data_IF_899099533018
#
_entry.id   IF_899099533018
#
_cell.length_a   1.000
_cell.length_b   1.000
_cell.length_c   1.000
_cell.angle_alpha   90.00
_cell.angle_beta   90.00
_cell.angle_gamma   90.00
#
_symmetry.space_group_name_H-M   'P 1'
#
loop_
_entity.id
_entity.type
_entity.pdbx_description
1 polymer ?
#
# COMPACT_ATOMS: atom_id res chain seq x y z
N UNK A 1 -12.93 -7.57 -5.08
CA UNK A 1 -13.33 -6.10 -4.82
C UNK A 1 -14.70 -5.81 -5.80
N UNK A 2 -15.58 -4.63 -5.93
CA UNK A 2 -16.31 -4.21 -6.78
C UNK A 2 -15.61 -2.82 -7.49
N UNK A 3 -16.02 -2.49 -8.33
CA UNK A 3 -15.48 -1.16 -9.09
C UNK A 3 -15.77 0.10 -8.65
N UNK A 4 -17.10 0.16 -8.15
CA UNK A 4 -17.63 1.40 -6.87
C UNK A 4 -17.32 1.26 -6.20
N UNK A 5 -16.54 0.11 -5.26
CA UNK A 5 -15.77 0.21 -4.15
C UNK A 5 -14.94 0.88 -4.59
N UNK A 6 -13.97 0.18 -5.53
CA UNK A 6 -12.77 0.74 -5.64
C UNK A 6 -12.63 2.33 -5.64
N UNK A 7 -13.31 2.94 -6.47
CA UNK A 7 -13.93 4.33 -7.00
C UNK A 7 -14.31 4.88 -5.13
N UNK A 8 -14.59 4.21 -4.48
CA UNK A 8 -15.68 4.85 -3.28
C UNK A 8 -14.01 5.07 -2.42
N UNK A 9 -13.26 3.95 -2.26
CA UNK A 9 -11.73 4.28 -1.52
C UNK A 9 -10.87 4.60 -2.34
N UNK A 10 -10.94 5.28 -3.33
CA UNK A 10 -9.52 5.31 -4.46
C UNK A 10 -8.63 4.29 -4.05
N UNK A 11 -8.94 3.66 -4.05
CA UNK A 11 -8.05 1.80 -4.20
C UNK A 11 -6.95 2.24 -5.27
N UNK A 12 -5.12 2.02 -4.47
CA UNK A 12 -4.02 2.38 -5.04
C UNK A 12 -4.08 0.90 -5.97
N UNK A 13 -2.97 -0.02 -4.88
CA UNK A 13 -2.69 -1.29 -5.71
C UNK A 13 -1.45 -1.11 -6.67
N UNK A 14 -0.84 -2.90 -6.53
CA UNK A 14 0.53 -2.83 -7.46
C UNK A 14 0.85 -2.16 -8.50
N UNK A 15 0.41 -1.68 -9.45
CA UNK A 15 0.32 -0.91 -10.45
C UNK A 15 -0.11 0.40 -10.82
N UNK A 16 0.00 0.76 -9.53
CA UNK A 16 -0.59 2.64 -9.18
C UNK A 16 0.80 3.49 -9.72
N UNK A 17 2.27 2.63 -9.74
CA UNK A 17 3.11 3.02 -10.29
C UNK A 17 3.00 3.73 -11.83
N UNK A 18 2.46 2.99 -12.34
CA UNK A 18 2.43 2.91 -13.85
C UNK A 18 0.89 3.74 -14.39
N UNK A 19 -0.01 3.27 -13.75
CA UNK A 19 -1.27 3.98 -13.99
C UNK A 19 -1.72 5.18 -13.55
N UNK A 20 -1.29 5.18 -12.19
CA UNK A 20 -2.03 5.93 -11.53
C UNK A 20 -2.97 6.23 -10.82
N UNK A 21 -3.26 7.10 -10.05
CA UNK A 21 -4.82 7.42 -9.45
C UNK A 21 -6.47 7.17 -9.94
N UNK A 22 -7.43 6.75 -9.57
CA UNK A 22 -8.12 6.33 -10.07
C UNK A 22 -8.72 8.23 -10.31
N UNK A 23 -8.84 9.12 -9.78
CA UNK A 23 -8.70 10.17 -9.83
C UNK A 23 -8.03 11.00 -11.36
N UNK A 24 -7.48 10.38 -12.02
CA UNK A 24 -7.25 10.39 -13.07
C UNK A 24 -7.95 9.48 -14.07
N UNK A 25 -7.78 8.17 -13.80
CA UNK A 25 -8.47 6.39 -14.77
C UNK A 25 -9.55 7.11 -14.81
N UNK A 26 -11.05 7.69 -14.05
CA UNK A 26 -12.51 7.58 -14.03
C UNK A 26 -12.29 8.67 -14.99
N UNK A 27 -13.41 8.34 -15.85
CA UNK A 27 -13.89 9.84 -16.83
C UNK A 27 -14.78 10.09 -16.11
N UNK A 28 -15.88 9.46 -15.70
CA UNK A 28 -17.33 9.83 -15.49
C UNK A 28 -17.38 9.40 -14.41
N UNK A 29 -18.60 9.33 -13.69
CA UNK A 29 -19.88 8.33 -12.95
C UNK A 29 -20.84 8.98 -12.40
N UNK A 30 -21.77 8.10 -12.54
CA UNK A 30 -23.07 8.23 -12.42
C UNK A 30 -23.47 7.50 -10.77
N UNK A 31 -24.07 8.41 -9.89
CA UNK A 31 -24.52 8.91 -8.82
C UNK A 31 -25.16 8.79 -7.67
N UNK A 32 -26.00 8.13 -7.26
CA UNK A 32 -27.54 8.50 -6.35
C UNK A 32 -26.86 9.21 -5.11
N UNK A 33 -27.78 10.23 -4.79
CA UNK A 33 -27.33 11.15 -3.70
C UNK A 33 -28.34 10.78 -2.53
N UNK A 34 -28.28 11.36 -1.38
CA UNK A 34 -29.20 10.88 -0.20
C UNK A 34 -30.61 11.07 -0.17
N UNK A 35 -31.13 12.16 -1.09
CA UNK A 35 -32.55 12.56 -1.29
C UNK A 35 -32.80 11.99 -3.02
N UNK A 36 -32.52 11.21 -3.45
CA UNK A 36 -32.77 9.79 -4.44
C UNK A 36 -31.90 10.58 -6.02
N UNK A 37 -31.73 11.90 -5.88
CA UNK A 37 -31.14 12.50 -6.78
C UNK A 37 -30.16 12.15 -7.60
N UNK A 38 -30.51 11.87 -9.16
CA UNK A 38 -29.39 11.07 -9.38
C UNK A 38 -28.06 12.23 -10.27
N UNK A 39 -27.28 12.20 -9.92
CA UNK A 39 -26.36 13.02 -10.64
C UNK A 39 -25.72 12.22 -11.71
N UNK A 40 -26.15 12.41 -12.75
CA UNK A 40 -25.58 11.71 -14.13
C UNK A 40 -23.97 12.49 -14.86
N UNK A 41 -23.25 11.91 -14.43
CA UNK A 41 -21.50 12.77 -15.00
C UNK A 41 -21.05 11.02 -15.72
N UNK A 42 -21.75 10.39 -16.26
CA UNK A 42 -21.28 9.10 -16.81
C UNK A 42 -20.35 9.15 -18.25
N UNK A 43 -19.20 10.65 -18.34
CA UNK A 43 -18.84 10.96 -19.43
C UNK A 43 -17.61 10.12 -19.71
N UNK A 44 -17.16 9.74 -21.29
CA UNK A 44 -16.71 9.06 -21.92
C UNK A 44 -15.67 9.80 -22.45
N UNK A 45 -15.52 11.31 -21.84
CA UNK A 45 -14.59 12.08 -22.59
C UNK A 45 -12.91 12.01 -22.36
N UNK A 46 -12.05 12.06 -23.04
CA UNK A 46 -10.63 12.15 -22.60
C UNK A 46 -10.47 14.28 -21.56
N UNK A 47 -11.04 14.33 -22.42
CA UNK A 47 -11.11 16.00 -21.79
C UNK A 47 -12.05 16.37 -21.81
N UNK A 48 -12.73 17.32 -20.81
CA UNK A 48 -13.99 18.07 -20.29
C UNK A 48 -13.59 18.85 -19.34
N UNK A 49 -14.11 19.86 -19.47
CA UNK A 49 -13.61 21.40 -18.99
C UNK A 49 -14.94 22.46 -18.68
N UNK A 50 -15.83 21.93 -18.78
CA UNK A 50 -17.11 22.70 -19.02
C UNK A 50 -17.39 22.61 -17.19
N UNK A 51 -16.89 23.36 -16.62
CA UNK A 51 -17.07 23.25 -15.39
C UNK A 51 -16.33 22.86 -14.28
N UNK A 52 -17.01 22.27 -12.89
CA UNK A 52 -16.27 22.19 -11.53
C UNK A 52 -16.25 20.19 -12.20
N UNK A 53 -15.18 19.43 -11.69
CA UNK A 53 -15.04 18.26 -12.03
C UNK A 53 -15.75 17.47 -10.63
N UNK A 54 -16.74 17.58 -10.75
CA UNK A 54 -18.26 17.13 -9.44
C UNK A 54 -17.73 15.47 -9.17
N UNK A 55 -16.89 14.93 -10.39
CA UNK A 55 -16.74 13.19 -9.89
C UNK A 55 -15.77 13.08 -9.32
N UNK A 56 -14.80 13.98 -8.47
CA UNK A 56 -13.67 13.81 -7.46
C UNK A 56 -14.36 13.81 -6.57
N UNK A 57 -15.40 14.92 -5.96
CA UNK A 57 -15.90 14.81 -4.44
C UNK A 57 -15.94 12.81 -4.47
N UNK A 58 -16.39 12.23 -5.42
CA UNK A 58 -17.17 10.68 -4.89
C UNK A 58 -16.04 9.84 -5.16
N UNK A 59 -15.12 9.94 -5.25
CA UNK A 59 -13.79 9.03 -5.43
C UNK A 59 -13.27 9.23 -4.35
N UNK A 60 -12.98 8.52 -3.08
CA UNK A 60 -12.37 8.09 -1.77
C UNK A 60 -13.55 8.70 -1.25
N UNK A 61 -14.48 9.25 -1.30
CA UNK A 61 -15.62 9.71 -0.39
C UNK A 61 -16.42 8.11 0.51
N UNK A 62 -15.97 7.10 0.46
CA UNK A 62 -16.25 5.78 1.25
C UNK A 62 -17.70 5.59 1.07
N UNK A 63 -18.57 6.02 -0.09
CA UNK A 63 -20.13 5.97 0.28
C UNK A 63 -20.77 7.22 1.02
N UNK A 64 -20.33 8.26 1.91
CA UNK A 64 -20.64 9.15 2.43
C UNK A 64 -21.13 10.13 1.84
N UNK A 65 -20.98 10.84 0.89
CA UNK A 65 -21.71 11.58 -0.40
C UNK A 65 -22.71 11.12 -1.09
N UNK A 66 -22.55 9.68 -1.52
CA UNK A 66 -23.94 9.42 -2.44
C UNK A 66 -23.43 8.26 -2.53
N UNK A 67 -23.73 6.90 -3.43
CA UNK A 67 -23.65 5.56 -3.89
C UNK A 67 -23.13 5.60 -5.15
N UNK A 68 -22.30 5.02 -5.92
CA UNK A 68 -21.60 4.80 -6.98
C UNK A 68 -22.50 3.72 -8.03
N UNK A 69 -23.18 4.14 -9.06
CA UNK A 69 -24.07 3.16 -9.36
C UNK A 69 -23.78 2.99 -11.20
N UNK A 70 -22.62 3.87 -11.22
CA UNK A 70 -22.07 3.68 -13.11
C UNK A 70 -20.85 4.58 -12.77
N UNK A 71 -19.95 3.57 -13.66
CA UNK A 71 -18.12 4.27 -13.73
C UNK A 71 -18.05 4.43 -15.00
N UNK A 72 -17.77 5.00 -15.49
CA UNK A 72 -16.62 5.31 -17.10
C UNK A 72 -15.21 5.37 -16.45
N UNK A 73 -14.43 4.29 -16.75
CA UNK A 73 -12.55 4.50 -16.68
C UNK A 73 -11.84 4.23 -17.99
N UNK A 74 -11.14 4.82 -17.74
CA UNK A 74 -10.00 4.08 -18.77
C UNK A 74 -8.66 3.00 -18.53
N UNK A 75 -9.73 2.17 -19.48
CA UNK A 75 -8.96 0.82 -19.34
C UNK A 75 -7.13 1.14 -19.86
N UNK A 76 -6.11 0.95 -19.23
CA UNK A 76 -4.86 0.82 -20.48
C UNK A 76 -4.70 -0.12 -20.91
N UNK A 77 -4.36 0.23 -22.29
CA UNK A 77 -3.84 -1.03 -23.29
C UNK A 77 -3.00 -1.91 -22.56
N UNK A 78 -3.49 -3.15 -23.01
CA UNK A 78 -2.96 -4.41 -22.17
C UNK A 78 -1.25 -4.44 -22.70
N UNK A 79 -0.21 -4.48 -22.17
CA UNK A 79 1.31 -4.85 -22.36
C UNK A 79 1.20 -5.92 -23.18
N UNK A 80 2.18 -5.68 -24.68
CA UNK A 80 2.28 -7.21 -25.51
C UNK A 80 3.38 -7.83 -24.77
N UNK A 81 4.31 -7.60 -23.39
CA UNK A 81 5.31 -8.43 -23.12
C UNK A 81 5.22 -7.98 -21.69
N UNK A 82 5.11 -8.36 -20.78
CA UNK A 82 5.53 -8.50 -19.21
C UNK A 82 6.51 -9.43 -18.84
N UNK A 83 7.47 -8.79 -18.13
CA UNK A 83 8.57 -9.06 -17.48
C UNK A 83 8.34 -9.40 -16.04
N UNK A 84 8.81 -10.52 -14.99
CA UNK A 84 9.03 -10.04 -13.77
C UNK A 84 10.21 -10.20 -13.36
N UNK A 85 11.56 -9.31 -11.93
CA UNK A 85 12.00 -9.84 -11.79
C UNK A 85 11.83 -10.00 -10.65
N UNK A 86 13.21 -10.98 -9.61
CA UNK A 86 12.72 -10.93 -8.35
C UNK A 86 14.27 -10.55 -7.45
N UNK A 87 14.41 -9.68 -6.68
CA UNK A 87 16.25 -9.18 -6.36
C UNK A 87 16.26 -9.59 -4.77
N UNK A 88 17.63 -10.23 -4.40
CA UNK A 88 17.97 -10.29 -2.97
C UNK A 88 19.21 -8.85 -2.95
N UNK A 89 18.93 -8.26 -2.08
CA UNK A 89 19.52 -6.79 -0.94
C UNK A 89 19.85 -6.84 0.22
N UNK A 90 21.18 -6.51 0.20
CA UNK A 90 21.90 -6.23 1.64
C UNK A 90 21.44 -5.14 2.45
N UNK A 91 21.02 -4.37 2.01
CA UNK A 91 20.43 -3.05 2.83
C UNK A 91 18.73 -2.03 1.79
N UNK A 92 18.62 -1.33 2.67
CA UNK A 92 17.89 -0.94 2.81
C UNK A 92 17.35 0.50 1.97
N UNK A 93 19.11 1.16 1.88
CA UNK A 93 19.76 1.76 0.67
C UNK A 93 19.65 1.30 -0.86
N UNK A 94 20.14 0.02 -0.72
CA UNK A 94 20.48 -0.34 -1.95
C UNK A 94 18.91 -0.33 -2.71
N UNK A 95 17.57 -0.84 -1.63
CA UNK A 95 16.61 -0.85 -2.26
C UNK A 95 15.98 0.79 -2.59
N UNK A 96 16.38 1.45 -1.97
CA UNK A 96 16.15 2.98 -2.60
C UNK A 96 16.99 3.28 -4.01
N UNK A 97 18.19 2.73 -3.88
CA UNK A 97 19.18 3.01 -5.34
C UNK A 97 19.03 2.20 -6.36
N UNK A 98 18.23 0.86 -6.06
CA UNK A 98 17.87 0.10 -7.07
C UNK A 98 16.44 0.57 -7.86
N UNK A 99 15.70 1.20 -6.96
CA UNK A 99 14.14 1.64 -7.55
C UNK A 99 14.74 2.97 -8.11
N UNK A 100 15.82 4.10 -7.37
CA UNK A 100 16.54 5.41 -8.07
C UNK A 100 16.97 5.11 -9.45
N UNK A 101 18.00 3.98 -9.99
CA UNK A 101 18.30 3.07 -11.34
C UNK A 101 16.94 2.78 -12.00
N UNK A 102 16.23 2.31 -11.43
CA UNK A 102 14.77 1.51 -12.33
C UNK A 102 13.86 2.53 -12.75
N UNK A 103 13.74 3.34 -12.58
CA UNK A 103 13.07 4.84 -13.14
C UNK A 103 14.12 5.53 -14.58
N UNK A 104 15.59 5.19 -14.68
CA UNK A 104 16.62 5.68 -15.39
C UNK A 104 16.96 4.70 -16.60
N UNK A 105 17.02 3.54 -16.02
CA UNK A 105 17.37 2.30 -17.10
C UNK A 105 16.01 1.73 -17.59
N UNK A 106 14.90 1.55 -17.17
CA UNK A 106 13.53 0.86 -17.45
C UNK A 106 12.40 1.30 -17.81
N UNK A 107 12.75 3.14 -17.11
CA UNK A 107 12.19 4.32 -17.95
C UNK A 107 10.46 4.14 -17.44
N UNK A 108 10.06 3.66 -18.95
CA UNK A 108 8.66 4.04 -19.67
C UNK A 108 8.33 2.69 -19.36
N UNK A 109 8.64 1.57 -19.16
CA UNK A 109 8.49 0.24 -19.36
C UNK A 109 7.90 -0.34 -17.63
N UNK A 110 8.48 0.00 -16.74
CA UNK A 110 8.45 0.32 -15.26
C UNK A 110 7.41 0.64 -15.32
N UNK A 111 6.66 -0.80 -14.30
CA UNK A 111 4.97 -1.28 -13.97
C UNK A 111 4.41 -1.31 -12.74
N UNK A 112 5.87 -1.78 -11.78
CA UNK A 112 5.22 -2.31 -10.62
C UNK A 112 6.59 -1.94 -10.00
N UNK A 113 7.14 -1.69 -8.68
CA UNK A 113 8.48 -1.88 -7.79
C UNK A 113 7.69 -1.55 -6.44
N UNK A 114 7.92 -3.24 -6.00
CA UNK A 114 7.69 -3.76 -4.67
C UNK A 114 8.91 -4.43 -3.90
N UNK A 115 8.83 -3.82 -2.28
CA UNK A 115 9.67 -4.19 -1.50
C UNK A 115 8.98 -5.01 -0.41
N UNK A 116 9.87 -6.05 0.44
CA UNK A 116 9.97 -6.45 1.48
C UNK A 116 10.68 -7.05 2.54
N UNK A 117 11.30 -6.54 3.95
CA UNK A 117 12.05 -7.30 4.56
C UNK A 117 12.43 -8.76 4.57
N UNK A 118 13.23 -9.62 4.92
CA UNK A 118 13.40 -10.73 5.48
C UNK A 118 12.62 -11.30 6.37
N UNK A 119 11.78 -10.94 6.96
CA UNK A 119 11.10 -11.57 8.17
C UNK A 119 9.31 -11.62 7.45
N UNK A 120 9.20 -10.40 6.59
CA UNK A 120 8.13 -10.89 5.60
C UNK A 120 8.41 -12.45 4.77
N UNK A 121 9.25 -12.21 3.91
CA UNK A 121 9.59 -13.54 3.25
C UNK A 121 9.57 -14.67 3.76
N UNK A 122 10.31 -14.85 4.79
CA UNK A 122 10.53 -15.58 6.12
C UNK A 122 9.13 -16.71 6.20
N UNK A 123 8.05 -15.74 7.00
CA UNK A 123 7.01 -16.12 7.46
C UNK A 123 6.00 -16.43 6.74
N UNK A 124 5.78 -15.70 4.81
CA UNK A 124 4.86 -15.90 4.22
C UNK A 124 5.63 -17.36 3.51
N UNK A 125 6.60 -17.79 3.09
CA UNK A 125 7.20 -18.73 2.67
C UNK A 125 6.98 -20.22 3.97
N UNK A 126 7.04 -19.74 5.33
CA UNK A 126 6.51 -21.23 6.05
C UNK A 126 5.12 -21.22 5.80
N UNK A 127 4.56 -20.06 6.34
CA UNK A 127 3.00 -20.43 6.20
C UNK A 127 2.49 -21.18 4.87
N UNK A 128 2.94 -20.81 3.47
CA UNK A 128 2.91 -21.72 2.24
C UNK A 128 3.53 -22.62 2.05
N UNK A 129 4.70 -23.12 2.78
CA UNK A 129 4.89 -24.55 2.69
C UNK A 129 6.18 -24.39 1.65
N UNK A 130 6.78 -23.05 1.09
CA UNK A 130 7.22 -22.69 -0.14
C UNK A 130 9.30 -22.69 0.16
N UNK A 131 9.83 -23.13 -0.92
CA UNK A 131 11.45 -22.65 -0.77
C UNK A 131 11.67 -21.05 -1.17
N UNK A 132 12.93 -20.13 -0.12
CA UNK A 132 12.83 -18.93 -1.41
C UNK A 132 13.80 -19.02 -2.37
N UNK A 133 12.78 -18.51 -3.71
CA UNK A 133 13.24 -18.93 -4.92
C UNK A 133 14.46 -18.56 -5.59
N UNK A 134 15.17 -17.35 -4.40
CA UNK A 134 16.48 -16.84 -4.66
C UNK A 134 17.73 -17.90 -4.08
N UNK A 135 16.89 -19.00 -3.35
CA UNK A 135 17.98 -19.44 -2.47
C UNK A 135 18.84 -19.98 -1.55
N UNK A 136 19.09 -18.25 -1.22
CA UNK A 136 19.70 -17.29 -0.59
C UNK A 136 18.52 -16.29 0.66
N UNK A 137 19.00 -16.37 1.66
CA UNK A 137 18.05 -15.27 2.24
C UNK A 137 18.92 -13.79 2.57
N UNK A 138 17.87 -12.67 2.01
CA UNK A 138 18.30 -11.63 1.80
C UNK A 138 17.74 -10.60 2.72
N UNK A 139 18.56 -9.61 3.03
CA UNK A 139 17.50 -8.91 4.27
C UNK A 139 16.60 -8.31 3.77
N UNK A 140 16.64 -7.46 2.41
CA UNK A 140 15.40 -7.17 1.82
C UNK A 140 15.15 -7.93 0.27
N UNK A 141 14.07 -7.69 -0.42
CA UNK A 141 13.79 -8.10 -1.41
C UNK A 141 12.90 -7.29 -1.98
N UNK A 142 13.27 -7.06 -3.31
CA UNK A 142 12.67 -6.09 -4.03
C UNK A 142 11.87 -6.98 -5.73
N UNK A 143 10.41 -6.87 -5.89
CA UNK A 143 9.62 -7.62 -6.65
C UNK A 143 9.48 -6.14 -8.19
N UNK A 144 10.48 -6.48 -9.50
CA UNK A 144 10.13 -5.53 -10.51
C UNK A 144 9.50 -6.27 -11.75
N UNK A 145 7.93 -5.49 -12.05
CA UNK A 145 7.18 -5.59 -13.05
C UNK A 145 7.32 -4.59 -14.39
N UNK A 146 7.71 -5.03 -15.63
CA UNK A 146 7.96 -4.45 -16.42
C UNK A 146 6.70 -4.91 -17.30
N UNK A 147 6.33 -3.72 -18.31
CA UNK A 147 5.17 -3.92 -19.25
C UNK A 147 5.51 -3.09 -20.53
N UNK A 148 5.94 -3.88 -21.65
CA UNK A 148 6.00 -2.71 -22.87
C UNK A 148 5.30 -3.57 -23.97
N UNK A 149 6.07 -2.85 -25.28
CA UNK A 149 5.50 -3.11 -26.44
C UNK A 149 6.76 -4.63 -27.30
N UNK A 150 7.52 -4.29 -26.80
CA UNK A 150 8.42 -4.94 -28.03
C UNK A 150 10.01 -5.49 -27.08
N UNK A 151 9.67 -6.73 -27.09
CA UNK A 151 10.66 -7.55 -26.27
C UNK A 151 12.01 -7.76 -26.20
N UNK A 152 12.68 -7.18 -27.36
CA UNK A 152 13.79 -7.30 -28.11
C UNK A 152 14.43 -5.42 -26.92
N UNK A 153 14.00 -4.41 -27.20
CA UNK A 153 14.14 -3.16 -26.64
C UNK A 153 13.93 -3.82 -24.92
N UNK A 154 12.67 -4.41 -24.56
CA UNK A 154 12.28 -4.69 -23.13
C UNK A 154 13.57 -5.80 -22.33
N UNK A 155 13.43 -6.42 -22.89
CA UNK A 155 15.43 -7.01 -22.49
C UNK A 155 16.22 -6.81 -22.40
N UNK A 156 16.62 -5.54 -23.63
CA UNK A 156 18.20 -4.77 -23.73
C UNK A 156 17.96 -4.04 -21.97
N UNK A 157 16.89 -3.29 -21.97
CA UNK A 157 17.05 -2.81 -20.73
C UNK A 157 17.12 -3.31 -19.49
N UNK A 158 15.96 -4.47 -19.35
CA UNK A 158 16.06 -5.30 -17.95
C UNK A 158 17.45 -5.89 -18.10
N UNK A 159 18.49 -6.58 -18.78
CA UNK A 159 19.86 -6.98 -18.71
C UNK A 159 20.68 -6.02 -18.52
N UNK A 160 20.36 -4.56 -19.11
CA UNK A 160 21.64 -3.21 -18.86
C UNK A 160 21.47 -3.10 -17.62
N UNK A 161 20.36 -3.17 -17.22
CA UNK A 161 19.58 -2.54 -15.22
C UNK A 161 20.46 -3.65 -14.11
N UNK A 162 19.74 -4.87 -14.55
CA UNK A 162 20.13 -6.03 -13.97
C UNK A 162 22.03 -6.25 -13.68
N UNK A 163 22.59 -5.93 -14.96
CA UNK A 163 23.63 -6.10 -14.93
C UNK A 163 24.65 -4.79 -14.40
N UNK A 164 24.23 -3.79 -14.20
CA UNK A 164 24.43 -2.78 -13.65
C UNK A 164 24.66 -2.81 -11.99
N UNK A 165 23.37 -3.64 -11.28
CA UNK A 165 22.92 -3.49 -10.12
C UNK A 165 24.05 -4.65 -9.76
N UNK A 166 24.10 -5.69 -10.18
CA UNK A 166 25.25 -6.94 -10.12
C UNK A 166 26.84 -6.32 -9.76
N UNK A 167 27.06 -5.70 -11.28
CA UNK A 167 28.29 -4.95 -10.55
C UNK A 167 28.77 -4.17 -10.14
N UNK A 168 27.66 -3.44 -9.83
CA UNK A 168 27.59 -1.94 -8.32
C UNK A 168 27.25 -2.74 -6.76
N UNK A 169 27.53 -4.15 -6.85
CA UNK A 169 27.09 -4.67 -5.74
C UNK A 169 25.89 -4.36 -4.97
N UNK A 170 24.84 -3.88 -5.62
CA UNK A 170 23.67 -3.09 -4.79
C UNK A 170 22.47 -4.48 -5.08
N UNK A 171 22.84 -5.38 -5.62
CA UNK A 171 22.09 -7.28 -5.70
C UNK A 171 23.13 -7.85 -5.00
N UNK A 172 22.17 -8.93 -4.03
CA UNK A 172 23.62 -9.67 -3.75
C UNK A 172 22.90 -11.12 -4.84
N UNK A 173 21.91 -11.09 -5.01
CA UNK A 173 21.53 -12.16 -6.05
C UNK A 173 19.64 -11.49 -6.55
N UNK A 174 19.83 -12.19 -7.81
CA UNK A 174 18.44 -12.29 -8.56
C UNK A 174 18.46 -13.24 -9.60
N UNK A 175 16.40 -13.33 -9.91
CA UNK A 175 15.95 -14.03 -10.66
C UNK A 175 15.01 -12.80 -11.77
N UNK A 176 14.34 -13.68 -13.29
CA UNK A 176 13.77 -13.32 -13.90
C UNK A 176 13.14 -14.64 -14.64
N UNK A 177 11.62 -14.35 -14.00
CA UNK A 177 10.62 -15.73 -14.75
C UNK A 177 10.90 -15.40 -16.10
N UNK A 178 10.55 -16.69 -16.65
CA UNK A 178 10.81 -17.44 -18.14
C UNK A 178 9.54 -17.46 -18.49
N UNK A 179 8.81 -17.47 -17.92
CA UNK A 179 7.55 -17.76 -18.37
C UNK A 179 6.34 -16.91 -17.67
N UNK A 180 4.71 -17.12 -17.91
CA UNK A 180 3.88 -16.31 -17.32
C UNK A 180 3.69 -17.21 -16.35
N UNK A 181 3.91 -18.63 -15.74
CA UNK A 181 3.60 -19.80 -14.49
C UNK A 181 4.04 -19.88 -13.63
N UNK A 182 5.94 -18.67 -13.64
CA UNK A 182 7.19 -18.49 -13.07
C UNK A 182 6.75 -16.59 -12.60
N UNK A 183 5.98 -16.15 -13.69
CA UNK A 183 5.35 -14.56 -12.94
C UNK A 183 4.63 -14.60 -12.01
N UNK A 184 3.37 -15.18 -11.75
CA UNK A 184 2.49 -15.64 -11.46
C UNK A 184 2.85 -16.28 -10.09
N UNK A 185 3.81 -17.20 -9.91
CA UNK A 185 4.78 -17.86 -8.78
C UNK A 185 4.90 -16.38 -7.94
N UNK A 186 5.56 -16.03 -8.38
CA UNK A 186 7.14 -14.85 -7.84
C UNK A 186 5.30 -13.71 -7.22
N UNK A 187 4.80 -13.26 -8.06
CA UNK A 187 3.65 -12.41 -7.37
C UNK A 187 2.85 -13.40 -6.04
N UNK A 188 2.20 -14.21 -6.42
CA UNK A 188 1.76 -14.78 -5.43
C UNK A 188 2.20 -14.76 -3.93
N UNK A 189 3.59 -14.92 -3.94
CA UNK A 189 4.45 -14.46 -2.84
C UNK A 189 4.13 -12.96 -2.03
N UNK A 190 4.64 -11.84 -2.78
CA UNK A 190 4.14 -10.68 -2.56
C UNK A 190 2.61 -10.85 -2.15
N UNK A 191 1.74 -11.23 -2.83
CA UNK A 191 -0.03 -11.33 -2.13
C UNK A 191 0.09 -11.99 -1.34
N UNK A 192 0.92 -13.22 -0.75
CA UNK A 192 0.13 -14.11 0.28
C UNK A 192 1.02 -13.40 1.52
N UNK A 193 1.66 -12.31 1.28
CA UNK A 193 2.16 -11.25 3.02
C UNK A 193 1.20 -11.36 3.70
N UNK A 194 0.07 -10.77 3.24
CA UNK A 194 -1.12 -10.33 4.17
C UNK A 194 -1.47 -11.27 4.68
N UNK A 195 -1.41 -12.19 4.11
CA UNK A 195 -2.16 -13.60 4.97
C UNK A 195 -1.00 -14.74 5.69
N UNK A 196 0.14 -14.53 5.56
CA UNK A 196 1.11 -15.19 6.03
C UNK A 196 1.10 -14.73 7.85
N UNK A 197 0.53 -13.23 8.22
CA UNK A 197 0.95 -12.85 9.11
C UNK A 197 -0.07 -13.46 10.05
N UNK A 198 -1.00 -13.67 10.02
CA UNK A 198 -2.29 -14.13 10.55
C UNK A 198 -2.26 -15.58 11.03
N UNK A 199 -0.99 -16.44 10.19
CA UNK A 199 -0.56 -17.73 10.45
C UNK A 199 -0.09 -17.95 12.22
N UNK A 200 0.85 -16.72 12.39
CA UNK A 200 1.47 -17.01 13.05
C UNK A 200 1.06 -16.29 14.48
N UNK A 201 0.23 -16.04 14.66
CA UNK A 201 -0.60 -15.06 15.46
C UNK A 201 -1.50 -13.63 15.17
N UNK A 202 -2.09 -13.26 15.95
CA UNK A 202 -2.87 -11.50 16.05
C UNK A 202 -2.23 -10.38 15.21
N UNK A 203 -2.80 -10.53 13.86
CA UNK A 203 -1.94 -9.29 12.89
C UNK A 203 -2.50 -7.97 13.19
N UNK A 204 -1.64 -7.18 13.53
CA UNK A 204 -1.89 -5.78 13.29
C UNK A 204 -1.56 -5.25 12.37
N UNK A 205 -2.02 -4.52 11.47
CA UNK A 205 -1.76 -4.23 9.77
C UNK A 205 -2.39 -2.75 9.47
N UNK A 206 -1.00 -1.87 9.35
CA UNK A 206 -0.78 -0.52 9.28
C UNK A 206 -0.71 0.15 7.94
N UNK A 207 -1.86 0.66 7.20
CA UNK A 207 -1.15 1.19 5.43
C UNK A 207 -1.30 2.02 6.16
N UNK A 208 0.14 2.67 5.78
CA UNK A 208 0.70 4.39 6.02
C UNK A 208 1.34 5.07 4.77
N UNK A 209 1.31 6.18 4.33
CA UNK A 209 2.25 6.90 2.93
C UNK A 209 3.09 7.36 4.17
N UNK A 210 4.54 7.24 3.69
CA UNK A 210 5.54 8.05 3.90
C UNK A 210 6.80 7.97 3.27
N UNK A 211 7.64 8.97 3.49
CA UNK A 211 8.86 9.47 2.40
C UNK A 211 9.67 7.92 2.47
N UNK A 212 10.11 7.51 1.06
CA UNK A 212 10.34 6.09 0.54
C UNK A 212 11.96 6.15 1.81
N UNK A 213 12.70 7.12 1.60
CA UNK A 213 13.79 7.20 2.58
C UNK A 213 13.48 6.94 4.08
N UNK A 214 12.00 7.09 4.40
CA UNK A 214 11.80 6.49 6.03
C UNK A 214 11.39 5.17 5.90
N UNK A 215 11.10 4.59 5.10
CA UNK A 215 10.08 3.21 5.59
C UNK A 215 10.44 2.39 6.10
N UNK A 216 11.67 1.62 6.54
CA UNK A 216 12.67 0.87 6.59
C UNK A 216 12.69 1.99 8.19
N UNK A 217 13.26 2.79 8.25
CA UNK A 217 13.21 3.22 9.63
C UNK A 217 11.85 3.76 10.50
N UNK A 218 10.81 3.28 10.21
CA UNK A 218 9.70 3.57 10.43
C UNK A 218 9.66 2.00 11.04
N UNK A 219 9.33 0.80 10.43
CA UNK A 219 9.85 -0.72 10.73
C UNK A 219 10.53 -0.49 12.15
N UNK A 220 12.35 -0.34 11.68
CA UNK A 220 13.03 -0.58 12.75
C UNK A 220 12.71 0.48 14.08
N UNK A 221 12.32 1.31 14.17
CA UNK A 221 11.64 2.41 15.03
C UNK A 221 10.56 1.54 16.63
N UNK A 222 9.44 1.12 15.23
CA UNK A 222 8.37 0.40 15.95
C UNK A 222 9.31 -0.70 17.02
N UNK A 223 9.89 -1.39 15.97
CA UNK A 223 10.33 -2.81 16.98
C UNK A 223 11.00 -2.48 18.29
N UNK A 224 12.16 -1.08 17.91
CA UNK A 224 12.86 -1.01 19.05
C UNK A 224 11.84 -0.23 20.22
N UNK A 225 11.08 0.44 20.08
CA UNK A 225 10.23 0.62 21.10
C UNK A 225 9.53 -0.17 21.29
N UNK A 226 9.15 -1.10 20.53
CA UNK A 226 8.41 -2.10 21.74
C UNK A 226 9.30 -2.83 22.79
N UNK A 227 10.95 -3.01 22.15
CA UNK A 227 11.75 -3.84 22.74
C UNK A 227 12.02 -2.84 24.23
N UNK A 228 12.23 -1.54 24.04
CA UNK A 228 12.27 -0.81 24.71
C UNK A 228 11.43 -0.58 26.23
N UNK A 229 9.90 -1.03 25.70
CA UNK A 229 9.19 -0.84 26.60
C UNK A 229 8.87 -2.49 27.06
N UNK A 230 9.49 -3.30 26.84
CA UNK A 230 9.30 -4.61 27.22
C UNK A 230 7.95 -5.24 26.48
N UNK A 231 7.75 -4.88 25.37
CA UNK A 231 6.74 -5.60 24.95
C UNK A 231 7.17 -6.28 23.70
N UNK A 232 8.37 -6.62 23.37
CA UNK A 232 9.08 -7.67 21.84
C UNK A 232 8.90 -9.20 22.69
N UNK A 233 8.92 -10.65 22.14
CA UNK A 233 9.33 -11.50 22.70
C UNK A 233 10.43 -11.57 22.88
N UNK A 234 11.94 -11.58 22.16
CA UNK A 234 13.01 -10.93 21.99
C UNK A 234 13.70 -10.43 23.66
N UNK A 235 13.11 -9.36 24.25
CA UNK A 235 13.25 -8.14 24.62
C UNK A 235 12.70 -9.07 26.16
N UNK A 236 12.35 -10.54 26.30
CA UNK A 236 11.44 -10.65 27.62
C UNK A 236 11.61 -12.52 27.59
N UNK A 237 11.26 -13.35 28.70
CA UNK A 237 11.26 -14.72 28.35
C UNK A 237 9.77 -14.84 27.88
N UNK A 238 8.90 -15.93 27.16
CA UNK A 238 7.65 -15.23 26.81
C UNK A 238 6.72 -15.91 28.36
N UNK A 239 7.71 -16.43 29.12
CA UNK A 239 6.88 -16.44 30.31
C UNK A 239 6.84 -15.06 30.98
N UNK A 240 7.75 -14.15 31.24
CA UNK A 240 7.68 -12.91 31.66
C UNK A 240 6.82 -12.15 31.61
N UNK A 241 5.61 -12.10 30.33
CA UNK A 241 4.72 -11.68 29.97
C UNK A 241 3.31 -11.88 30.91
N UNK A 242 3.27 -13.14 31.54
CA UNK A 242 2.36 -13.38 32.10
C UNK A 242 0.98 -13.04 30.82
N UNK A 243 -0.38 -12.51 31.06
CA UNK A 243 -1.59 -12.41 30.28
C UNK A 243 -1.39 -11.30 29.59
N UNK A 244 -0.51 -10.59 29.06
CA UNK A 244 -0.17 -9.39 28.45
C UNK A 244 0.03 -9.68 26.59
N UNK A 245 -0.50 -8.48 25.92
CA UNK A 245 -0.25 -8.83 24.56
C UNK A 245 1.31 -8.43 24.24
N UNK A 246 1.96 -9.19 23.52
CA UNK A 246 3.42 -8.35 23.10
C UNK A 246 3.64 -9.29 21.53
N UNK A 247 4.36 -8.40 20.67
CA UNK A 247 5.09 -8.44 19.53
C UNK A 247 6.15 -9.74 19.29
N UNK A 248 5.65 -10.60 18.81
CA UNK A 248 6.58 -11.84 17.74
C UNK A 248 7.21 -11.29 17.13
N UNK A 249 7.00 -10.18 16.21
CA UNK A 249 8.03 -10.01 15.20
C UNK A 249 7.55 -8.77 14.83
N UNK A 250 7.58 -7.61 14.01
CA UNK A 250 7.41 -6.33 13.42
C UNK A 250 8.29 -6.18 11.73
N UNK A 251 7.26 -6.06 11.06
CA UNK A 251 7.81 -6.25 9.32
C UNK A 251 6.87 -5.20 8.62
N UNK A 252 7.80 -4.60 7.49
CA UNK A 252 7.26 -3.97 6.23
C UNK A 252 7.45 -4.18 5.33
N UNK A 253 6.33 -4.42 4.14
CA UNK A 253 6.65 -4.67 3.02
C UNK A 253 5.59 -3.82 2.01
N UNK A 254 5.73 -3.23 0.94
CA UNK A 254 4.78 -2.32 -0.08
C UNK A 254 5.41 -1.67 -1.13
N UNK A 255 4.66 -0.85 -1.47
CA UNK A 255 4.92 -0.34 -2.91
C UNK A 255 5.91 1.12 -2.55
N UNK A 256 6.77 0.51 -3.00
CA UNK A 256 7.71 1.86 -2.79
C UNK A 256 7.99 2.91 -3.89
N UNK A 257 7.29 2.85 -5.25
CA UNK A 257 7.53 3.35 -6.21
C UNK A 257 6.08 4.58 -5.85
N UNK A 258 5.05 4.51 -4.86
CA UNK A 258 4.20 5.68 -4.39
C UNK A 258 4.40 5.88 -3.16
N UNK A 259 5.44 5.15 -2.38
CA UNK A 259 5.38 5.53 -0.89
C UNK A 259 4.96 5.20 0.12
N UNK A 260 3.95 3.85 -0.50
CA UNK A 260 2.80 3.23 0.57
C UNK A 260 3.80 1.96 1.51
N UNK A 261 3.55 2.34 2.55
CA UNK A 261 4.70 0.97 3.58
C UNK A 261 3.08 0.38 4.07
N UNK A 262 3.33 -0.86 4.22
CA UNK A 262 2.34 -1.75 4.81
C UNK A 262 3.54 -2.39 6.07
N UNK A 263 3.19 -1.36 7.08
CA UNK A 263 3.71 -1.97 8.51
C UNK A 263 3.03 -3.00 9.19
N UNK A 264 3.15 -3.95 9.53
CA UNK A 264 2.88 -5.12 10.28
C UNK A 264 3.70 -5.79 12.03
N UNK A 265 2.49 -5.85 12.56
CA UNK A 265 2.79 -6.29 14.28
C UNK A 265 2.33 -7.19 14.01
N UNK A 266 2.93 -8.75 14.06
CA UNK A 266 2.12 -9.92 14.78
C UNK A 266 1.87 -10.25 16.16
N UNK A 267 1.19 -10.21 16.97
CA UNK A 267 1.36 -10.49 18.56
C UNK A 267 0.77 -11.98 18.81
N UNK A 268 1.05 -12.21 19.68
CA UNK A 268 0.75 -13.43 20.82
C UNK A 268 -0.95 -13.89 20.77
N UNK A 269 -1.91 -12.44 21.02
CA UNK A 269 -3.06 -12.77 20.94
C UNK A 269 -3.48 -10.92 20.55
N UNK A 270 -4.54 -10.44 20.74
CA UNK A 270 -5.30 -9.15 20.43
C UNK A 270 -5.40 -8.86 21.90
N UNK A 271 -5.36 -7.22 21.91
CA UNK A 271 -5.94 -6.70 22.88
C UNK A 271 -6.18 -5.21 22.39
N UNK A 272 -7.16 -4.74 23.13
CA UNK A 272 -7.27 -2.91 22.92
C UNK A 272 -5.97 -1.99 23.64
N UNK A 273 -5.42 -2.16 24.60
CA UNK A 273 -4.61 -1.84 25.42
C UNK A 273 -3.24 -1.72 24.22
N UNK A 274 -2.74 -3.27 23.62
CA UNK A 274 -1.67 -2.68 22.23
C UNK A 274 -2.29 -2.22 21.67
N UNK A 275 -3.27 -2.01 20.93
CA UNK A 275 -3.50 -1.09 19.93
C UNK A 275 -3.26 0.32 20.01
N UNK A 276 -3.79 0.38 21.14
CA UNK A 276 -3.50 2.05 21.74
C UNK A 276 -1.95 2.27 21.43
N UNK A 277 -1.24 1.52 22.29
CA UNK A 277 -0.04 1.38 22.57
C UNK A 277 0.77 1.39 20.87
N UNK A 278 0.68 0.62 20.24
CA UNK A 278 0.70 0.78 18.52
C UNK A 278 0.44 2.10 17.50
N UNK A 279 -0.99 2.25 17.63
CA UNK A 279 -1.67 3.35 17.12
C UNK A 279 -0.89 4.27 17.27
N UNK A 280 -0.76 5.08 18.90
CA UNK A 280 -0.19 6.29 19.35
C UNK A 280 1.02 6.19 18.91
N UNK A 281 2.17 5.23 18.95
CA UNK A 281 3.41 5.47 18.08
C UNK A 281 3.66 5.40 16.73
N UNK A 282 2.92 4.83 16.08
CA UNK A 282 2.84 4.81 14.35
C UNK A 282 1.94 6.08 14.18
N UNK A 283 0.89 6.42 14.21
CA UNK A 283 0.57 7.45 14.01
C UNK A 283 1.35 9.04 14.35
N UNK A 284 1.72 9.10 15.60
CA UNK A 284 3.03 9.66 15.69
C UNK A 284 4.55 10.06 14.94
N UNK A 285 4.81 8.93 14.57
CA UNK A 285 5.88 8.68 13.65
C UNK A 285 5.00 9.37 11.96
N UNK A 286 4.27 8.74 11.86
CA UNK A 286 3.86 9.54 10.49
C UNK A 286 3.63 11.17 10.42
N UNK A 287 3.07 11.59 11.89
CA UNK A 287 2.97 13.09 11.85
C UNK A 287 4.31 13.30 11.58
N UNK A 288 5.24 12.92 12.44
CA UNK A 288 6.07 13.72 11.91
C UNK A 288 7.40 13.45 10.91
N UNK A 289 7.02 12.67 10.17
CA UNK A 289 7.33 12.29 8.68
C UNK A 289 6.66 13.17 7.92
N UNK A 290 5.31 13.87 7.95
CA UNK A 290 4.41 14.34 7.22
C UNK A 290 3.60 13.40 6.58
N UNK A 291 3.37 12.26 6.77
CA UNK A 291 2.93 11.18 6.15
C UNK A 291 1.43 11.15 5.97
N UNK A 292 0.85 10.11 5.46
CA UNK A 292 -0.56 9.84 5.99
C UNK A 292 -0.81 8.43 6.73
N UNK A 293 -1.66 8.45 7.41
CA UNK A 293 -2.35 7.48 8.36
C UNK A 293 -3.09 6.40 7.52
N UNK A 294 -3.16 6.54 6.00
CA UNK A 294 -4.00 5.58 5.29
C UNK A 294 -3.53 5.69 4.14
N UNK A 295 -3.29 5.29 3.07
CA UNK A 295 -2.53 5.43 2.27
C UNK A 295 -3.88 4.90 0.80
N UNK A 296 -4.22 3.87 1.04
CA UNK A 296 -4.98 3.44 0.27
C UNK A 296 -6.65 2.95 0.36
N UNK A 297 -6.30 2.15 2.22
CA UNK A 297 -8.01 1.23 2.77
C UNK A 297 -8.65 2.55 3.16
N UNK A 298 -8.54 3.64 2.96
CA UNK A 298 -9.40 4.66 3.33
C UNK A 298 -9.44 5.17 5.01
N UNK A 299 -10.55 5.73 5.58
CA UNK A 299 -10.82 5.89 6.65
C UNK A 299 -11.49 5.14 7.51
N UNK A 300 -12.87 4.99 7.14
CA UNK A 300 -13.67 4.20 7.47
C UNK A 300 -14.48 4.31 8.73
N UNK A 301 -14.44 3.40 9.59
CA UNK A 301 -14.67 3.24 10.91
C UNK A 301 -13.99 3.58 12.00
N UNK A 302 -12.64 2.39 11.42
CA UNK A 302 -11.66 2.35 12.55
C UNK A 302 -10.30 3.94 12.57
N UNK A 303 -10.34 4.73 11.56
CA UNK A 303 -9.57 5.84 11.70
C UNK A 303 -9.71 7.57 11.56
N UNK A 304 -11.58 7.45 11.86
CA UNK A 304 -11.99 8.89 11.79
C UNK A 304 -11.43 9.82 13.53
N UNK A 305 -11.31 9.01 14.26
CA UNK A 305 -10.51 9.63 15.47
C UNK A 305 -8.96 10.19 14.73
N UNK A 306 -8.08 9.35 14.26
CA UNK A 306 -6.80 9.53 13.70
C UNK A 306 -6.53 10.47 12.81
N UNK A 307 -7.45 11.02 11.82
CA UNK A 307 -7.81 11.97 10.60
C UNK A 307 -6.43 13.24 10.95
N UNK A 308 -6.62 13.81 12.23
CA UNK A 308 -5.80 14.96 12.55
C UNK A 308 -4.35 15.01 12.29
N UNK A 309 -4.10 13.41 12.66
CA UNK A 309 -2.21 12.80 12.35
C UNK A 309 -1.73 13.78 10.85
N UNK A 310 -2.64 13.39 10.38
CA UNK A 310 -2.53 13.48 8.37
C UNK A 310 -3.13 15.13 7.63
N UNK A 311 -4.44 15.51 8.25
CA UNK A 311 -5.09 16.65 7.76
C UNK A 311 -5.10 17.54 9.27
N UNK A 312 -5.01 18.85 8.60
CA UNK A 312 -5.58 20.31 8.74
C UNK A 312 -7.02 19.78 9.33
N UNK A 313 -6.80 21.34 11.00
CA UNK A 313 -8.19 21.56 11.00
C UNK A 313 -9.27 21.89 10.10
N UNK A 314 -8.45 23.07 9.37
CA UNK A 314 -9.27 23.58 8.31
C UNK A 314 -9.84 22.74 7.03
N UNK A 315 -8.62 21.69 7.01
CA UNK A 315 -9.29 20.67 6.46
C UNK A 315 -10.32 19.77 6.46
N UNK A 316 -10.52 19.23 7.50
CA UNK A 316 -11.26 18.29 8.23
C UNK A 316 -12.87 19.17 8.17
N UNK A 317 -12.56 20.22 8.62
CA UNK A 317 -13.70 21.49 8.41
C UNK A 317 -14.31 21.37 7.61
N UNK A 318 -13.92 21.54 6.26
CA UNK A 318 -14.07 21.75 4.80
C UNK A 318 -14.82 20.32 4.34
N UNK A 319 -13.67 19.35 4.92
CA UNK A 319 -14.91 17.63 5.05
C UNK A 319 -15.88 17.91 5.18
N UNK A 320 -16.46 18.36 6.71
CA UNK A 320 -17.48 18.08 7.27
C UNK A 320 -18.87 19.14 6.55
N UNK A 321 -18.19 20.40 6.17
CA UNK A 321 -19.31 21.22 5.08
C UNK A 321 -19.69 21.07 4.08
N UNK A 322 -18.89 19.92 3.20
CA UNK A 322 -18.88 19.01 1.79
C UNK A 322 -20.03 17.97 2.63
N UNK A 323 -19.59 17.19 3.31
CA UNK A 323 -20.50 15.96 3.94
C UNK A 323 -22.01 16.79 4.24
N UNK A 324 -22.08 17.60 4.54
CA UNK A 324 -23.43 18.25 5.49
C UNK A 324 -24.14 18.85 4.18
N UNK A 325 -23.67 19.49 3.34
CA UNK A 325 -23.91 19.75 1.99
C UNK A 325 -24.73 18.60 1.14
N UNK A 326 -24.29 18.08 0.59
CA UNK A 326 -25.24 16.16 0.42
C UNK A 326 -25.94 15.83 1.55
N UNK A 327 -25.28 15.62 2.52
CA UNK A 327 -26.40 14.60 3.21
C UNK A 327 -26.56 15.07 4.78
N UNK A 328 -27.50 16.30 5.10
CA UNK A 328 -27.69 17.00 5.88
C UNK A 328 -28.52 16.01 6.80
N UNK A 329 -29.10 15.30 6.70
CA UNK A 329 -29.61 14.35 7.46
C UNK A 329 -28.56 13.09 7.82
N UNK A 330 -27.59 13.18 7.71
CA UNK A 330 -26.70 12.12 8.17
C UNK A 330 -26.90 10.48 7.37
N UNK A 331 -27.83 10.30 6.83
CA UNK A 331 -28.33 9.09 6.31
C UNK A 331 -26.68 8.35 5.78
N UNK A 332 -26.48 8.40 5.49
CA UNK A 332 -25.43 8.22 4.29
C UNK A 332 -24.12 7.94 4.78
N UNK A 333 -24.28 6.44 5.20
CA UNK A 333 -22.67 5.69 5.60
C UNK A 333 -22.47 6.27 7.00
N UNK A 334 -23.49 6.79 8.35
CA UNK A 334 -23.10 7.27 9.22
C UNK A 334 -21.78 6.93 10.32
N UNK A 335 -21.32 7.38 10.96
CA UNK A 335 -20.01 7.05 12.11
C UNK A 335 -19.01 7.00 11.41
N UNK A 336 -18.75 7.26 9.94
CA UNK A 336 -17.85 7.35 8.98
C UNK A 336 -17.99 8.66 8.46
N UNK A 337 -17.05 8.97 7.17
CA UNK A 337 -15.23 9.20 7.53
C UNK A 337 -14.92 10.14 8.40
N UNK A 338 -15.63 11.15 9.06
CA UNK A 338 -15.28 12.27 9.39
C UNK A 338 -15.24 12.01 11.11
N UNK A 339 -14.51 12.76 11.65
CA UNK A 339 -14.55 12.24 13.22
C UNK A 339 -15.67 13.38 13.81
N UNK A 340 -16.51 12.50 14.55
CA UNK A 340 -17.76 13.07 15.18
C UNK A 340 -17.13 14.00 16.92
N UNK A 341 -17.59 15.26 16.36
CA UNK A 341 -17.64 16.01 17.53
C UNK A 341 -17.65 15.27 19.11
#
# INVERSE_FOLDING_TARGET
CHIGGNVSTNAGGIRYLRYGSLHGSVLGLEVVLPDGTIVNNLSTLRKDSTGYDIKQLFIGSEGTLGIVTGVSILAARKPKYTNVLLLGLGSYNDVVEAFRLSKNYLSEILSAFEFWDSKSMEITLEAQNKMNPLQTRNNYYVLIETGGSNNDHDSEKIMSYYQFLEKSGIINTGIMAQDETQISKLWEIREAMIFGHSFFGEAYTYDISIPIIKMDKAVSALDKHLNEIGLMENGGNANSFGDKSYAKFVTGFGHLGDGNLHLNVVANKYSEEFTSILEHFIFNYVKGVSGSVSAEHGIGYIKPGYLHYSKSSEAINMMRSIKNLFDPKGIMNPYKVIPTE
#
